data_IF_467206220972
#
_entry.id   IF_467206220972
#
_cell.length_a   1.000
_cell.length_b   1.000
_cell.length_c   1.000
_cell.angle_alpha   90.00
_cell.angle_beta   90.00
_cell.angle_gamma   90.00
#
_symmetry.space_group_name_H-M   'P 1'
#
loop_
_entity.id
_entity.type
_entity.pdbx_description
1 polymer ?
#
# COMPACT_ATOMS: atom_id res chain seq x y z
N UNK A 1 24.95 12.56 -78.38
CA UNK A 1 22.61 12.90 -78.67
C UNK A 1 22.94 12.99 -76.87
N UNK A 2 22.86 14.41 -76.00
CA UNK A 2 22.23 14.21 -74.61
C UNK A 2 21.03 14.74 -74.85
N UNK A 3 20.46 13.96 -74.11
CA UNK A 3 18.74 14.47 -73.66
C UNK A 3 18.70 15.16 -72.22
N UNK A 4 18.07 16.35 -72.45
CA UNK A 4 18.22 17.29 -71.12
C UNK A 4 16.39 17.12 -70.70
N UNK A 5 16.51 16.15 -69.57
CA UNK A 5 15.14 16.06 -68.88
C UNK A 5 14.89 17.46 -68.13
N UNK A 6 13.57 18.05 -68.11
CA UNK A 6 13.60 19.13 -67.87
C UNK A 6 12.83 18.99 -66.11
N UNK A 7 12.68 19.69 -64.99
CA UNK A 7 12.70 19.93 -64.08
C UNK A 7 11.42 20.78 -64.05
N UNK A 8 9.79 19.79 -63.71
CA UNK A 8 8.94 20.31 -63.65
C UNK A 8 8.80 19.76 -62.41
N UNK A 9 8.31 20.41 -61.43
CA UNK A 9 7.59 19.97 -60.14
C UNK A 9 5.94 20.42 -59.97
N UNK A 10 5.05 19.92 -59.91
CA UNK A 10 3.90 20.00 -59.70
C UNK A 10 3.35 20.45 -58.49
N UNK A 11 2.33 21.47 -58.46
CA UNK A 11 2.16 22.73 -57.93
C UNK A 11 1.29 21.84 -56.68
N UNK A 12 1.54 22.48 -55.26
CA UNK A 12 1.24 21.90 -54.55
C UNK A 12 -0.48 21.96 -54.02
N UNK A 13 -0.87 21.26 -53.75
CA UNK A 13 -2.36 21.63 -53.70
C UNK A 13 -2.63 21.73 -52.27
N UNK A 14 -3.12 23.33 -52.20
CA UNK A 14 -3.39 23.85 -51.04
C UNK A 14 -3.72 23.15 -49.46
N UNK A 15 -2.95 23.43 -48.59
CA UNK A 15 -3.56 23.05 -47.13
C UNK A 15 -4.80 23.75 -46.95
N UNK A 16 -5.49 22.60 -47.36
CA UNK A 16 -7.05 22.36 -46.60
C UNK A 16 -6.96 22.73 -44.86
N UNK A 17 -7.18 23.72 -44.57
CA UNK A 17 -6.78 23.88 -42.95
C UNK A 17 -8.43 22.79 -42.31
N UNK A 18 -7.83 21.71 -41.38
CA UNK A 18 -8.92 21.06 -40.46
C UNK A 18 -9.37 21.83 -39.37
N UNK A 19 -10.80 22.00 -38.93
CA UNK A 19 -10.87 22.83 -38.21
C UNK A 19 -10.40 21.94 -37.09
N UNK A 20 -10.06 22.66 -35.85
CA UNK A 20 -9.31 22.49 -34.55
C UNK A 20 -10.33 21.20 -34.35
N UNK A 21 -10.12 20.45 -33.11
CA UNK A 21 -10.98 19.53 -32.42
C UNK A 21 -11.24 20.64 -31.22
N UNK A 22 -12.35 20.66 -30.68
CA UNK A 22 -12.94 21.32 -29.69
C UNK A 22 -12.58 20.82 -28.56
N UNK A 23 -11.66 21.90 -27.37
CA UNK A 23 -10.80 22.00 -26.80
C UNK A 23 -11.58 21.24 -25.72
N UNK A 24 -11.10 20.00 -25.01
CA UNK A 24 -12.04 19.09 -23.52
C UNK A 24 -12.12 19.57 -22.41
N UNK A 25 -13.26 19.79 -22.42
CA UNK A 25 -13.78 20.61 -21.52
C UNK A 25 -13.63 20.13 -20.43
N UNK A 26 -12.46 21.06 -19.24
CA UNK A 26 -11.83 20.96 -18.05
C UNK A 26 -12.50 20.42 -17.20
N UNK A 27 -13.22 19.23 -16.74
CA UNK A 27 -13.83 19.33 -15.70
C UNK A 27 -13.28 19.63 -14.29
N UNK A 28 -13.46 20.73 -13.61
CA UNK A 28 -13.04 20.74 -11.92
C UNK A 28 -13.28 19.78 -11.75
N UNK A 29 -12.21 18.92 -11.31
CA UNK A 29 -12.73 17.88 -10.53
C UNK A 29 -12.07 18.83 -8.57
N UNK A 30 -11.50 19.68 -8.99
CA UNK A 30 -11.26 20.37 -7.83
C UNK A 30 -12.18 20.38 -6.17
N UNK A 31 -13.43 19.89 -6.78
CA UNK A 31 -14.97 20.22 -5.86
C UNK A 31 -15.30 18.85 -5.01
N UNK A 32 -14.17 17.55 -5.18
CA UNK A 32 -14.17 16.39 -4.54
C UNK A 32 -13.59 15.75 -3.84
N UNK A 33 -12.52 17.11 -2.99
CA UNK A 33 -11.36 16.41 -2.30
C UNK A 33 -11.99 16.50 -0.86
N UNK A 34 -12.21 15.71 -0.46
CA UNK A 34 -12.41 15.78 1.24
C UNK A 34 -11.01 16.69 2.08
N UNK A 35 -11.36 17.37 2.45
CA UNK A 35 -10.67 18.32 3.24
C UNK A 35 -10.40 18.36 4.92
N UNK A 36 -9.30 18.22 5.69
CA UNK A 36 -9.74 17.64 6.67
C UNK A 36 -10.03 19.21 7.64
N UNK A 37 -10.17 19.14 8.53
CA UNK A 37 -10.61 20.28 9.80
C UNK A 37 -9.35 21.41 9.79
N UNK A 38 -8.16 20.96 9.08
CA UNK A 38 -7.65 22.30 8.54
C UNK A 38 -7.27 22.80 7.48
N UNK A 39 -8.32 22.69 6.75
CA UNK A 39 -8.67 22.68 5.29
C UNK A 39 -7.64 22.25 4.35
N UNK A 40 -6.84 21.11 5.42
CA UNK A 40 -6.00 20.67 3.59
C UNK A 40 -6.40 19.33 3.28
N UNK A 41 -6.42 19.18 1.69
CA UNK A 41 -6.42 17.37 1.06
C UNK A 41 -5.62 16.04 1.73
N UNK A 42 -5.95 15.04 1.87
CA UNK A 42 -4.87 14.18 2.88
C UNK A 42 -3.36 14.70 1.81
N UNK A 43 -3.66 14.57 0.38
CA UNK A 43 -2.11 15.34 -0.44
C UNK A 43 -1.55 16.14 0.46
N UNK A 44 -2.02 16.76 1.07
CA UNK A 44 -1.50 18.32 1.75
C UNK A 44 -0.92 18.14 2.64
N UNK A 45 -1.85 17.26 3.54
CA UNK A 45 -1.58 16.51 4.70
C UNK A 45 0.01 16.32 4.74
N UNK A 46 0.07 14.84 3.92
CA UNK A 46 1.18 13.96 3.99
C UNK A 46 2.51 15.20 3.60
N UNK A 47 2.38 15.82 2.46
CA UNK A 47 3.30 16.69 2.02
C UNK A 47 3.26 17.85 3.33
N UNK A 48 3.05 18.20 4.58
CA UNK A 48 2.90 18.80 5.56
C UNK A 48 3.76 17.67 6.14
N UNK A 49 3.28 16.55 6.66
CA UNK A 49 3.89 15.90 7.57
C UNK A 49 5.49 15.31 7.07
N UNK A 50 5.59 14.82 5.83
CA UNK A 50 6.89 14.43 5.39
C UNK A 50 7.91 16.12 5.48
N UNK A 51 7.11 16.85 5.04
CA UNK A 51 8.16 18.29 5.38
C UNK A 51 9.04 18.48 6.69
N UNK A 52 7.83 17.77 7.83
CA UNK A 52 8.36 17.87 8.96
C UNK A 52 8.98 16.60 9.78
N UNK A 53 9.45 15.53 8.94
CA UNK A 53 10.54 14.48 8.68
C UNK A 53 11.61 15.19 8.53
N UNK A 54 11.41 15.90 7.39
CA UNK A 54 12.57 16.22 6.65
C UNK A 54 13.66 17.33 7.08
N UNK A 55 12.55 18.54 7.85
CA UNK A 55 12.97 19.38 8.63
C UNK A 55 13.93 18.93 10.13
N UNK A 56 13.54 17.17 10.13
CA UNK A 56 14.30 16.80 11.78
C UNK A 56 13.41 17.23 12.41
N UNK A 57 11.90 17.67 12.24
CA UNK A 57 10.80 18.22 13.18
C UNK A 57 9.94 17.01 13.83
N UNK A 58 10.27 15.87 12.75
CA UNK A 58 9.49 14.29 13.58
C UNK A 58 9.70 13.96 14.87
N UNK A 59 11.14 13.72 14.93
CA UNK A 59 11.90 13.44 15.93
C UNK A 59 12.20 14.39 17.35
N UNK A 60 10.75 14.29 18.54
CA UNK A 60 11.51 13.98 20.09
C UNK A 60 10.15 14.95 20.39
N UNK A 61 9.30 13.30 21.39
CA UNK A 61 8.69 13.94 22.30
C UNK A 61 8.48 12.67 23.23
N UNK A 62 9.50 12.39 23.75
CA UNK A 62 9.25 12.14 25.28
C UNK A 62 10.39 12.71 25.98
N UNK A 63 10.77 13.32 26.73
CA UNK A 63 10.82 14.42 28.12
C UNK A 63 12.45 13.97 28.76
N UNK A 64 13.01 14.93 28.43
CA UNK A 64 13.29 15.61 29.69
C UNK A 64 14.23 16.65 29.81
N UNK A 65 14.05 18.25 30.69
CA UNK A 65 14.76 19.20 31.11
C UNK A 65 15.68 19.90 30.28
N UNK A 66 15.73 21.36 30.44
CA UNK A 66 16.22 22.64 30.56
C UNK A 66 16.85 23.51 29.70
N UNK A 67 15.57 24.43 29.13
CA UNK A 67 15.61 25.93 29.15
C UNK A 67 16.60 26.47 27.97
N UNK A 68 16.00 27.65 27.61
CA UNK A 68 14.41 28.30 27.10
C UNK A 68 14.88 29.30 25.72
N UNK A 69 13.58 29.14 25.01
CA UNK A 69 13.06 30.51 24.39
C UNK A 69 11.84 30.31 24.34
N UNK A 70 10.98 31.48 24.19
CA UNK A 70 9.64 31.55 24.42
C UNK A 70 8.78 31.63 23.12
N UNK A 71 7.62 30.92 23.22
CA UNK A 71 6.36 31.61 22.39
C UNK A 71 5.17 30.42 22.98
N UNK A 72 3.87 31.10 22.74
CA UNK A 72 2.68 30.51 24.03
C UNK A 72 1.93 29.16 23.55
N UNK A 73 1.85 28.90 24.53
CA UNK A 73 1.13 27.32 24.31
C UNK A 73 -0.44 28.09 25.13
N UNK A 74 -1.56 27.73 23.93
CA UNK A 74 -2.76 27.57 23.79
C UNK A 74 -2.77 27.00 24.98
N UNK A 75 -3.52 27.31 25.97
CA UNK A 75 -4.84 26.35 26.66
C UNK A 75 -5.96 26.79 26.42
N UNK A 76 -6.54 25.23 26.89
CA UNK A 76 -8.12 25.71 26.97
C UNK A 76 -8.35 26.58 27.84
N UNK A 77 -10.06 26.53 27.58
CA UNK A 77 -10.83 27.42 29.32
C UNK A 77 -10.80 26.94 30.46
N UNK A 78 -10.00 25.98 30.88
CA UNK A 78 -9.80 25.11 32.37
C UNK A 78 -7.80 25.33 32.77
N UNK A 79 -7.25 26.18 31.45
CA UNK A 79 -6.25 26.41 32.11
C UNK A 79 -5.16 24.94 31.26
N UNK A 80 -5.54 23.99 30.69
CA UNK A 80 -4.88 22.54 30.13
C UNK A 80 -4.14 22.97 28.94
N UNK A 81 -3.02 22.39 28.84
CA UNK A 81 -2.81 21.81 27.71
C UNK A 81 -3.41 20.94 26.57
N UNK A 82 -3.12 20.93 25.70
CA UNK A 82 -3.39 19.90 24.90
C UNK A 82 -2.46 18.07 25.06
N UNK A 83 -1.36 18.73 25.91
CA UNK A 83 -0.12 17.22 26.76
C UNK A 83 -1.64 16.77 27.69
N UNK A 84 -1.74 17.64 28.44
CA UNK A 84 -2.31 17.50 29.82
C UNK A 84 -3.91 16.65 29.61
N UNK A 85 -4.27 17.34 28.64
CA UNK A 85 -6.07 16.84 28.01
C UNK A 85 -5.84 15.24 27.60
N UNK A 86 -4.58 14.37 26.76
CA UNK A 86 -4.10 14.03 26.63
C UNK A 86 -4.33 12.45 27.69
N UNK A 87 -3.40 12.90 28.54
CA UNK A 87 -2.97 12.52 29.90
C UNK A 87 -4.24 12.18 30.37
N UNK A 88 -4.99 13.00 30.56
CA UNK A 88 -6.14 12.53 31.78
C UNK A 88 -7.11 11.95 31.14
N UNK A 89 -7.43 12.03 29.27
CA UNK A 89 -8.17 11.44 28.61
C UNK A 89 -7.61 9.51 28.66
N UNK A 90 -6.47 9.37 28.87
CA UNK A 90 -5.91 8.29 28.85
C UNK A 90 -5.90 7.31 30.18
N UNK A 91 -5.74 8.41 31.19
CA UNK A 91 -6.08 7.92 32.58
C UNK A 91 -7.33 7.70 32.73
N UNK A 92 -8.49 8.28 32.20
CA UNK A 92 -10.04 8.08 32.55
C UNK A 92 -10.21 6.43 31.54
N UNK A 93 -9.11 6.12 30.81
CA UNK A 93 -9.98 4.87 29.96
C UNK A 93 -9.13 3.48 30.81
N UNK A 94 -7.89 4.10 31.40
CA UNK A 94 -7.34 2.93 32.22
C UNK A 94 -8.08 2.87 33.73
N UNK A 95 -8.66 4.01 34.00
CA UNK A 95 -9.85 3.91 35.17
C UNK A 95 -10.91 3.27 34.83
N UNK A 96 -11.20 3.58 33.30
CA UNK A 96 -12.81 2.88 33.35
C UNK A 96 -12.42 1.40 33.06
N UNK A 97 -11.29 0.73 32.47
CA UNK A 97 -10.86 -0.53 32.53
C UNK A 97 -10.88 -1.26 33.56
N UNK A 98 -9.78 -1.11 34.60
CA UNK A 98 -9.77 -1.01 35.86
C UNK A 98 -11.10 -1.26 36.92
N UNK A 99 -12.28 -0.46 36.50
CA UNK A 99 -13.61 0.03 36.80
C UNK A 99 -14.80 -1.38 36.18
N UNK A 100 -14.14 -2.10 34.85
CA UNK A 100 -14.97 -2.35 34.05
C UNK A 100 -14.61 -4.41 34.97
N UNK A 101 -13.38 -4.14 35.15
CA UNK A 101 -12.83 -5.98 35.87
C UNK A 101 -13.29 -5.97 36.66
N UNK A 102 -13.59 -5.52 37.83
CA UNK A 102 -14.12 -5.89 39.28
C UNK A 102 -15.64 -5.60 39.77
N UNK A 103 -16.52 -5.48 38.78
CA UNK A 103 -18.02 -5.66 38.83
C UNK A 103 -18.64 -7.00 38.65
N UNK A 104 -19.42 -8.06 39.83
CA UNK A 104 -20.00 -8.86 39.79
C UNK A 104 -21.07 -8.51 39.46
N UNK A 105 -21.95 -9.87 39.34
CA UNK A 105 -23.33 -9.99 38.38
C UNK A 105 -24.14 -8.79 38.97
N UNK A 106 -24.74 -7.84 38.37
CA UNK A 106 -25.71 -6.57 38.39
C UNK A 106 -27.28 -7.12 37.14
N UNK A 107 -27.90 -7.16 38.14
CA UNK A 107 -29.20 -7.61 37.84
C UNK A 107 -29.64 -6.55 36.31
N UNK A 108 -30.23 -7.30 35.23
CA UNK A 108 -30.53 -6.64 34.14
C UNK A 108 -31.16 -5.41 34.15
N UNK A 109 -30.66 -4.10 33.88
CA UNK A 109 -31.81 -3.13 33.45
C UNK A 109 -31.54 -3.08 32.06
N UNK A 110 -32.44 -2.91 31.02
CA UNK A 110 -32.91 -2.67 29.68
C UNK A 110 -32.54 -1.07 29.48
N UNK A 111 -31.51 -0.76 28.93
CA UNK A 111 -31.24 0.58 28.28
C UNK A 111 -31.80 0.26 27.05
N UNK A 112 -33.11 1.76 26.76
CA UNK A 112 -33.55 1.66 25.38
C UNK A 112 -32.97 2.84 24.91
N UNK A 113 -31.52 2.89 23.93
CA UNK A 113 -31.04 3.52 23.26
C UNK A 113 -30.20 3.25 22.08
N UNK A 114 -31.15 3.35 21.33
CA UNK A 114 -30.64 2.94 19.79
C UNK A 114 -29.23 3.11 19.72
N UNK A 115 -27.64 2.46 19.69
CA UNK A 115 -26.99 2.61 18.90
C UNK A 115 -26.85 3.49 17.39
N UNK A 116 -26.64 4.80 16.93
CA UNK A 116 -26.17 5.14 15.66
C UNK A 116 -25.27 3.87 14.82
N UNK A 117 -25.78 3.06 14.13
CA UNK A 117 -25.45 2.05 13.36
C UNK A 117 -24.43 2.95 12.74
N UNK A 118 -22.92 3.40 12.80
CA UNK A 118 -22.47 3.19 11.96
C UNK A 118 -22.42 1.65 10.92
N UNK A 119 -23.23 2.32 9.78
CA UNK A 119 -22.99 0.98 8.71
C UNK A 119 -21.77 0.90 8.20
N UNK A 120 -21.03 -0.04 8.75
CA UNK A 120 -19.91 -0.66 8.95
C UNK A 120 -20.14 -1.63 7.55
N UNK A 121 -19.98 -1.41 6.15
CA UNK A 121 -20.00 -2.43 5.07
C UNK A 121 -19.49 -3.36 4.89
N UNK A 122 -20.66 -4.58 5.59
CA UNK A 122 -19.92 -5.99 5.72
C UNK A 122 -20.37 -6.83 4.78
N UNK A 123 -19.76 -7.79 4.37
CA UNK A 123 -19.89 -8.26 2.95
C UNK A 123 -20.83 -9.75 3.35
N UNK A 124 -21.34 -10.63 2.17
CA UNK A 124 -21.97 -11.52 2.10
C UNK A 124 -22.03 -12.18 3.70
N UNK A 125 -20.97 -12.32 3.77
CA UNK A 125 -20.34 -13.60 5.20
C UNK A 125 -20.28 -12.66 6.27
N UNK A 126 -20.81 -11.25 6.44
CA UNK A 126 -20.68 -10.45 7.36
C UNK A 126 -19.53 -10.10 8.06
N UNK A 127 -18.60 -9.86 7.62
CA UNK A 127 -17.24 -10.15 7.78
C UNK A 127 -16.93 -8.49 7.15
N UNK A 128 -16.22 -7.49 7.84
CA UNK A 128 -15.48 -6.14 7.68
C UNK A 128 -14.09 -6.80 7.13
N UNK A 129 -13.60 -5.75 6.00
CA UNK A 129 -12.85 -5.72 5.06
C UNK A 129 -11.70 -6.36 6.01
N UNK A 130 -10.93 -5.64 7.08
CA UNK A 130 -10.29 -6.15 8.03
C UNK A 130 -10.76 -7.60 8.37
N UNK A 131 -11.79 -7.88 8.59
CA UNK A 131 -11.67 -9.15 9.41
C UNK A 131 -12.04 -10.38 8.25
N UNK A 132 -11.78 -10.10 6.40
CA UNK A 132 -12.05 -10.68 5.45
C UNK A 132 -10.02 -10.99 5.40
N UNK A 133 -9.41 -9.64 5.85
CA UNK A 133 -7.52 -10.00 5.85
C UNK A 133 -7.59 -11.09 6.84
N UNK A 134 -7.74 -10.52 8.34
CA UNK A 134 -7.36 -11.62 9.34
C UNK A 134 -7.80 -13.05 8.95
N UNK A 135 -9.25 -13.26 8.67
CA UNK A 135 -9.59 -14.44 8.04
C UNK A 135 -8.43 -15.20 6.75
N UNK A 136 -8.68 -14.74 6.03
CA UNK A 136 -7.53 -15.17 4.59
C UNK A 136 -6.11 -15.34 5.42
N UNK A 137 -5.50 -14.57 6.11
CA UNK A 137 -4.45 -14.93 6.61
C UNK A 137 -4.33 -15.82 7.17
N UNK A 138 -5.35 -16.28 8.47
CA UNK A 138 -5.36 -17.23 9.36
C UNK A 138 -5.61 -18.76 8.81
N UNK A 139 -6.58 -19.08 7.45
CA UNK A 139 -6.66 -19.91 6.68
C UNK A 139 -5.62 -20.21 6.09
N UNK A 140 -4.33 -19.40 5.57
CA UNK A 140 -3.26 -19.79 5.07
C UNK A 140 -2.48 -20.50 5.88
N UNK A 141 -1.77 -19.64 7.25
CA UNK A 141 -1.45 -20.55 8.57
C UNK A 141 -1.88 -21.59 8.54
N UNK A 142 -2.99 -22.18 8.72
CA UNK A 142 -3.52 -22.80 9.05
C UNK A 142 -3.30 -24.40 7.73
N UNK A 143 -3.60 -23.86 6.61
CA UNK A 143 -3.39 -25.17 5.43
C UNK A 143 -1.52 -24.71 5.41
N UNK A 144 -0.63 -23.73 5.40
CA UNK A 144 0.51 -24.14 5.35
C UNK A 144 1.09 -25.10 6.54
N UNK A 145 0.32 -25.31 7.45
CA UNK A 145 0.94 -26.08 8.77
C UNK A 145 0.28 -27.94 8.51
N UNK A 146 -0.38 -27.50 7.53
CA UNK A 146 -0.97 -28.92 6.87
C UNK A 146 -0.28 -29.45 5.63
N UNK A 147 0.17 -28.94 4.50
CA UNK A 147 1.06 -29.50 3.62
C UNK A 147 2.65 -29.34 3.53
N UNK A 148 3.01 -30.66 4.11
CA UNK A 148 4.45 -31.07 4.32
C UNK A 148 4.39 -31.55 2.78
N UNK A 149 5.58 -30.89 2.00
CA UNK A 149 5.88 -31.34 0.70
C UNK A 149 6.42 -32.73 0.55
N UNK A 150 5.79 -33.54 -0.66
CA UNK A 150 6.52 -34.85 -1.07
C UNK A 150 7.72 -34.70 -2.25
N UNK A 151 8.42 -35.65 -1.97
CA UNK A 151 9.48 -35.68 -3.09
C UNK A 151 9.09 -35.36 -4.23
N UNK A 152 9.46 -34.90 -5.44
CA UNK A 152 8.75 -34.77 -6.82
C UNK A 152 9.87 -35.88 -7.66
N UNK A 153 9.21 -36.31 -8.62
CA UNK A 153 10.27 -37.71 -9.40
C UNK A 153 10.81 -36.42 -10.32
N UNK A 154 12.49 -36.99 -11.23
CA UNK A 154 13.48 -36.54 -12.19
C UNK A 154 12.41 -37.00 -13.56
N UNK A 155 12.29 -36.23 -14.00
CA UNK A 155 12.26 -36.76 -15.70
C UNK A 155 11.60 -35.66 -16.81
N UNK A 156 11.59 -34.13 -16.70
CA UNK A 156 10.87 -34.22 -18.36
C UNK A 156 11.59 -32.18 -18.37
N UNK A 157 12.29 -31.75 -19.06
CA UNK A 157 13.15 -30.89 -19.58
C UNK A 157 11.59 -29.81 -19.89
N UNK A 158 10.78 -29.38 -18.45
CA UNK A 158 10.22 -28.25 -18.93
C UNK A 158 10.83 -26.91 -18.40
N UNK A 159 10.63 -25.79 -18.96
CA UNK A 159 11.30 -24.73 -17.91
C UNK A 159 11.26 -24.78 -16.36
N UNK A 160 12.24 -24.75 -15.85
CA UNK A 160 11.92 -24.91 -13.78
C UNK A 160 11.36 -24.35 -13.73
N UNK A 161 9.77 -24.61 -13.21
CA UNK A 161 8.55 -23.50 -12.75
C UNK A 161 9.27 -23.21 -11.72
N UNK A 162 9.36 -21.94 -11.00
CA UNK A 162 9.76 -21.30 -10.04
C UNK A 162 9.55 -21.77 -9.16
N UNK A 163 10.32 -22.39 -8.01
CA UNK A 163 10.49 -23.03 -7.17
C UNK A 163 10.38 -22.71 -5.74
N UNK A 164 10.22 -21.54 -5.51
CA UNK A 164 9.64 -20.36 -4.28
C UNK A 164 10.24 -19.32 -4.86
N UNK A 165 9.46 -17.83 -3.74
CA UNK A 165 9.46 -17.02 -3.78
C UNK A 165 10.84 -16.80 -3.20
N UNK A 166 11.58 -15.72 -3.56
CA UNK A 166 12.60 -15.08 -3.03
C UNK A 166 12.62 -13.60 -3.15
N UNK A 167 13.34 -12.81 -1.61
CA UNK A 167 13.17 -11.54 -1.90
C UNK A 167 14.56 -11.15 -2.45
N UNK A 168 14.85 -9.80 -2.70
CA UNK A 168 16.15 -9.41 -2.90
C UNK A 168 17.27 -9.46 -1.68
N UNK A 169 16.41 -9.36 -0.37
CA UNK A 169 17.20 -9.25 0.81
C UNK A 169 17.98 -10.55 0.67
N UNK A 170 16.76 -11.76 0.28
CA UNK A 170 17.05 -13.16 0.76
C UNK A 170 18.14 -13.53 -0.70
N UNK A 171 18.41 -13.11 -1.56
CA UNK A 171 18.89 -12.98 -3.18
C UNK A 171 20.83 -12.46 -2.52
N UNK A 172 20.54 -11.11 -2.29
CA UNK A 172 21.45 -10.41 -1.55
C UNK A 172 21.90 -11.30 -0.78
N UNK A 173 21.76 -11.47 0.35
CA UNK A 173 22.26 -11.74 1.85
C UNK A 173 21.95 -10.51 3.41
N UNK A 174 21.80 -9.41 2.30
CA UNK A 174 21.60 -8.42 3.18
C UNK A 174 20.35 -7.77 2.70
N UNK A 175 19.91 -6.58 3.63
CA UNK A 175 18.71 -5.74 3.54
C UNK A 175 19.06 -4.37 3.09
N UNK A 176 18.87 -3.82 1.92
CA UNK A 176 18.79 -2.54 1.06
C UNK A 176 18.14 -1.84 0.51
N UNK A 177 18.31 -0.46 0.54
CA UNK A 177 16.83 0.10 0.34
C UNK A 177 17.74 0.38 -0.78
N UNK A 178 16.33 1.08 -1.69
CA UNK A 178 17.09 2.12 -3.22
C UNK A 178 16.24 3.16 -3.33
N UNK A 179 16.66 4.24 -3.90
CA UNK A 179 15.78 5.45 -4.40
C UNK A 179 14.69 5.43 -5.48
N UNK A 180 14.91 4.50 -6.54
CA UNK A 180 13.72 3.94 -7.10
C UNK A 180 13.91 2.70 -7.44
N UNK A 181 12.57 2.34 -8.36
CA UNK A 181 12.51 1.10 -7.94
C UNK A 181 13.19 0.30 -9.68
N UNK A 182 13.96 1.44 -10.56
CA UNK A 182 14.62 1.12 -11.49
C UNK A 182 16.57 0.98 -10.95
N UNK A 183 16.47 1.55 -9.88
CA UNK A 183 17.97 1.59 -9.30
C UNK A 183 18.33 -0.41 -8.69
N UNK A 184 16.82 -0.52 -7.54
CA UNK A 184 16.77 -2.02 -6.85
C UNK A 184 16.83 -3.15 -8.25
N UNK A 185 16.11 -2.86 -9.71
CA UNK A 185 16.21 -3.54 -11.00
C UNK A 185 17.60 -3.65 -11.64
N UNK A 186 18.00 -2.45 -11.41
CA UNK A 186 19.24 -2.57 -12.18
C UNK A 186 20.52 -3.13 -10.67
N UNK A 187 20.26 -2.82 -9.68
CA UNK A 187 21.34 -3.74 -8.82
C UNK A 187 21.25 -4.84 -8.96
N UNK A 188 19.80 -5.58 -8.92
CA UNK A 188 19.57 -7.21 -8.80
C UNK A 188 20.57 -7.39 -10.26
N UNK A 189 19.42 -6.89 -11.22
CA UNK A 189 20.77 -7.26 -12.36
C UNK A 189 21.88 -7.69 -12.85
N UNK A 190 22.68 -5.98 -11.90
CA UNK A 190 24.73 -6.61 -12.27
C UNK A 190 24.76 -7.37 -11.14
N UNK A 191 24.11 -7.95 -9.92
CA UNK A 191 24.90 -9.21 -9.01
C UNK A 191 24.16 -10.58 -9.49
N UNK A 192 22.93 -10.59 -10.10
CA UNK A 192 22.86 -11.74 -10.18
C UNK A 192 22.28 -12.18 -11.70
N UNK A 193 23.10 -11.16 -12.49
CA UNK A 193 22.29 -11.61 -13.63
C UNK A 193 20.81 -11.11 -14.00
N UNK A 194 21.15 -11.22 -15.73
CA UNK A 194 19.82 -11.18 -16.49
C UNK A 194 19.08 -12.17 -16.42
N UNK A 195 17.47 -11.61 -15.63
CA UNK A 195 16.67 -12.77 -15.61
C UNK A 195 15.21 -13.01 -16.76
N UNK A 196 15.68 -13.21 -17.64
CA UNK A 196 14.85 -13.45 -18.95
C UNK A 196 13.63 -14.55 -18.14
N UNK A 197 12.61 -13.39 -18.46
CA UNK A 197 10.83 -14.32 -18.53
C UNK A 197 10.50 -14.38 -17.03
N UNK A 198 11.11 -13.53 -16.34
CA UNK A 198 10.78 -12.72 -15.06
C UNK A 198 10.85 -10.67 -14.70
N UNK A 199 9.73 -10.94 -14.37
CA UNK A 199 9.58 -9.65 -13.91
C UNK A 199 9.88 -9.43 -12.56
N UNK A 200 10.51 -8.28 -12.11
CA UNK A 200 10.93 -7.70 -10.82
C UNK A 200 9.28 -7.16 -9.92
N UNK A 201 9.00 -7.95 -8.64
CA UNK A 201 7.51 -7.71 -8.13
C UNK A 201 7.94 -6.77 -6.70
N UNK A 202 7.03 -6.02 -6.53
CA UNK A 202 6.44 -5.58 -4.61
C UNK A 202 5.53 -6.53 -4.24
N UNK A 203 6.10 -6.73 -2.96
CA UNK A 203 4.94 -7.62 -2.29
C UNK A 203 4.21 -6.17 -1.38
N UNK A 204 4.57 -5.39 -1.31
CA UNK A 204 3.75 -4.05 -0.83
C UNK A 204 3.52 -3.23 -1.88
N UNK A 205 2.06 -2.93 -2.62
CA UNK A 205 2.44 -2.06 -4.09
C UNK A 205 3.20 -1.04 -3.90
N UNK A 206 3.73 -0.69 -4.96
CA UNK A 206 4.70 0.90 -5.08
C UNK A 206 2.79 1.88 -4.86
N UNK A 207 1.97 1.67 -5.39
CA UNK A 207 0.83 2.64 -5.42
C UNK A 207 0.49 2.62 -4.12
N UNK A 208 0.80 2.28 -2.59
CA UNK A 208 0.74 2.40 -1.20
C UNK A 208 1.49 3.57 -0.55
N UNK A 209 2.59 3.54 -1.34
CA UNK A 209 3.72 4.96 -1.36
C UNK A 209 2.71 6.09 -1.69
N UNK A 210 1.77 6.64 -1.83
CA UNK A 210 0.54 7.70 -2.72
C UNK A 210 0.30 7.84 -0.89
N UNK A 211 0.43 9.79 -0.74
CA UNK A 211 -0.06 9.99 0.73
C UNK A 211 -1.09 9.47 0.83
N UNK A 212 -2.61 9.35 -0.17
CA UNK A 212 -3.36 9.09 -0.15
C UNK A 212 -4.86 8.03 0.25
N UNK A 213 -3.44 6.71 0.52
CA UNK A 213 -3.53 5.66 0.34
C UNK A 213 -3.34 5.47 1.67
N UNK A 214 -1.64 4.60 2.22
CA UNK A 214 -0.79 4.16 2.99
C UNK A 214 0.42 5.07 3.35
N UNK A 215 0.48 6.18 2.27
CA UNK A 215 1.81 7.39 2.60
C UNK A 215 3.62 6.56 2.97
N UNK A 216 3.37 5.08 2.33
CA UNK A 216 4.86 5.01 2.71
C UNK A 216 5.77 5.27 1.75
N UNK A 217 7.32 5.63 2.88
CA UNK A 217 8.68 6.10 2.81
C UNK A 217 8.97 5.40 1.00
N UNK A 218 9.33 6.17 0.22
CA UNK A 218 10.38 5.38 -1.21
C UNK A 218 11.02 4.22 -0.53
N UNK A 219 11.84 4.33 0.77
CA UNK A 219 12.68 3.43 1.01
C UNK A 219 12.12 2.72 1.43
N UNK A 220 10.84 2.36 2.11
CA UNK A 220 10.02 1.26 2.71
C UNK A 220 9.14 0.01 1.04
N UNK A 221 9.03 1.27 0.17
CA UNK A 221 8.73 0.67 -0.73
C UNK A 221 9.72 0.24 -1.87
N UNK A 222 10.61 0.77 -1.71
CA UNK A 222 11.96 0.42 -2.58
C UNK A 222 13.32 -0.70 -1.55
N UNK A 223 12.20 -1.42 -1.04
CA UNK A 223 13.46 -2.66 -0.05
C UNK A 223 13.96 -3.59 -0.84
N UNK A 224 14.98 -4.27 -0.65
CA UNK A 224 15.32 -5.42 -1.13
C UNK A 224 14.25 -6.46 -0.31
N UNK A 225 13.74 -6.48 0.99
CA UNK A 225 12.88 -7.40 1.55
C UNK A 225 11.62 -7.04 0.82
N UNK A 226 10.89 -6.20 0.19
CA UNK A 226 9.69 -6.03 -0.05
C UNK A 226 9.89 -5.86 -2.12
N UNK A 227 11.00 -6.50 -2.23
CA UNK A 227 11.25 -6.77 -3.95
C UNK A 227 11.66 -8.10 -4.16
N UNK A 228 11.36 -8.74 -5.46
CA UNK A 228 11.33 -10.08 -5.61
C UNK A 228 11.19 -10.38 -7.01
N UNK A 229 11.64 -11.44 -7.64
CA UNK A 229 12.05 -12.03 -8.93
C UNK A 229 10.35 -12.78 -9.14
N UNK A 230 9.98 -12.54 -10.11
CA UNK A 230 8.70 -13.61 -10.62
C UNK A 230 8.81 -13.73 -11.77
N UNK A 231 8.20 -15.35 -12.39
CA UNK A 231 7.73 -15.54 -13.49
C UNK A 231 6.89 -14.95 -13.99
N UNK A 232 6.90 -14.36 -15.05
CA UNK A 232 5.98 -13.63 -15.91
C UNK A 232 4.71 -13.82 -15.99
N UNK A 233 4.20 -15.16 -15.59
CA UNK A 233 3.15 -15.74 -16.06
C UNK A 233 2.23 -15.92 -14.07
N UNK A 234 3.11 -15.96 -13.28
CA UNK A 234 2.85 -15.44 -11.90
C UNK A 234 2.36 -14.23 -11.92
N UNK A 235 3.43 -13.31 -12.36
CA UNK A 235 3.54 -11.75 -11.69
C UNK A 235 1.69 -11.27 -12.38
N UNK A 236 1.77 -11.71 -13.92
CA UNK A 236 0.69 -11.06 -14.28
C UNK A 236 -0.54 -11.37 -13.54
N UNK A 237 -0.24 -12.64 -12.81
CA UNK A 237 -2.45 -13.48 -12.67
C UNK A 237 -2.26 -12.48 -10.76
N UNK A 238 -1.34 -12.26 -10.34
CA UNK A 238 -1.12 -11.38 -8.99
C UNK A 238 -1.34 -9.51 -9.61
N UNK A 239 -1.16 -9.71 -10.36
CA UNK A 239 -1.33 -8.29 -10.99
C UNK A 239 -3.02 -8.07 -11.06
N UNK A 240 -3.35 -9.41 -12.22
CA UNK A 240 -4.88 -9.38 -12.26
C UNK A 240 -6.10 -9.70 -10.93
N UNK A 241 -5.27 -10.19 -9.67
CA UNK A 241 -5.89 -10.53 -8.71
C UNK A 241 -6.23 -9.41 -7.86
N UNK A 242 -4.83 -7.98 -7.95
CA UNK A 242 -5.16 -7.33 -7.04
C UNK A 242 -5.93 -5.95 -7.95
N UNK A 243 -6.11 -6.00 -9.14
CA UNK A 243 -7.29 -5.43 -9.77
C UNK A 243 -8.39 -5.95 -9.81
N UNK A 244 -8.85 -7.20 -9.45
CA UNK A 244 -9.99 -7.78 -9.43
C UNK A 244 -10.99 -6.99 -8.00
N UNK A 245 -12.04 -6.55 -8.03
CA UNK A 245 -12.94 -5.88 -7.65
C UNK A 245 -13.28 -6.83 -6.41
N UNK A 246 -13.46 -6.17 -5.13
CA UNK A 246 -14.33 -7.26 -3.81
C UNK A 246 -15.21 -6.27 -2.84
N UNK A 247 -16.18 -6.92 -2.30
CA UNK A 247 -16.84 -6.36 -1.81
C UNK A 247 -16.62 -5.11 -0.98
N UNK A 248 -17.29 -3.88 -1.51
CA UNK A 248 -17.09 -2.66 -0.71
C UNK A 248 -15.42 -1.72 -1.10
N UNK A 249 -15.05 -2.30 -2.14
CA UNK A 249 -13.61 -1.92 -2.77
C UNK A 249 -13.83 -2.01 -4.72
N UNK A 250 -13.15 -0.73 -5.70
CA UNK A 250 -13.39 -1.17 -6.53
C UNK A 250 -12.22 -2.62 -6.83
N UNK A 251 -11.10 -2.37 -6.04
CA UNK A 251 -9.64 -3.27 -6.31
C UNK A 251 -9.36 -3.83 -4.98
N UNK A 252 -9.10 -5.13 -4.78
CA UNK A 252 -8.30 -5.77 -4.09
C UNK A 252 -7.38 -4.54 -3.05
N UNK A 253 -6.65 -4.10 -3.79
CA UNK A 253 -5.66 -3.44 -3.29
C UNK A 253 -5.55 -2.08 -2.60
N UNK A 254 -7.16 -1.75 -2.69
CA UNK A 254 -7.76 -0.35 -2.34
C UNK A 254 -8.47 -0.77 -1.11
N UNK A 255 -8.27 -2.23 -0.50
CA UNK A 255 -8.69 -2.81 0.75
C UNK A 255 -7.75 -2.95 1.65
N UNK A 256 -6.26 -2.24 1.43
CA UNK A 256 -5.12 -2.41 2.06
C UNK A 256 -4.89 -1.15 2.62
N UNK A 257 -5.52 0.09 1.69
CA UNK A 257 -5.02 1.44 2.58
C UNK A 257 -5.35 1.49 3.98
N UNK A 258 -4.34 2.39 4.12
CA UNK A 258 -4.22 2.97 5.36
C UNK A 258 -3.90 1.41 6.52
N UNK A 259 -3.17 0.17 6.38
CA UNK A 259 -2.86 -0.26 6.98
C UNK A 259 -1.16 -0.47 6.97
N UNK A 260 -0.87 -1.11 8.34
CA UNK A 260 0.23 -1.11 8.56
C UNK A 260 1.07 -1.75 7.67
N UNK A 261 2.51 -1.29 7.17
CA UNK A 261 3.48 -1.81 5.95
C UNK A 261 3.63 -3.19 6.55
N UNK A 262 4.30 -3.80 7.58
CA UNK A 262 4.09 -5.29 7.58
C UNK A 262 2.84 -6.19 7.67
N UNK A 263 1.77 -5.59 7.61
CA UNK A 263 0.66 -6.34 7.40
C UNK A 263 -0.08 -6.64 5.85
N UNK A 264 0.56 -5.59 5.03
CA UNK A 264 0.55 -5.61 3.58
C UNK A 264 1.65 -6.21 3.61
N UNK A 265 2.82 -6.40 3.81
CA UNK A 265 3.96 -7.13 3.22
C UNK A 265 3.75 -8.58 3.38
N UNK A 266 3.02 -9.05 4.41
CA UNK A 266 2.84 -10.26 4.88
C UNK A 266 1.46 -10.71 4.29
N UNK A 267 0.48 -9.57 4.14
CA UNK A 267 -0.83 -10.19 2.70
C UNK A 267 0.15 -10.61 1.19
N UNK A 268 0.93 -9.49 0.78
CA UNK A 268 1.36 -9.60 -0.24
C UNK A 268 2.46 -10.90 -0.46
N UNK A 269 3.39 -11.28 0.47
CA UNK A 269 3.83 -12.64 0.50
C UNK A 269 2.69 -13.69 -0.03
N UNK A 270 1.54 -14.05 0.76
CA UNK A 270 0.42 -14.44 0.92
C UNK A 270 0.35 -14.70 -0.34
N UNK A 271 0.16 -13.66 -1.23
CA UNK A 271 -0.52 -13.89 -2.38
C UNK A 271 0.43 -14.07 -4.01
N UNK A 272 1.66 -13.82 -3.24
CA UNK A 272 2.92 -14.67 -4.28
C UNK A 272 2.74 -15.90 -4.03
N UNK A 273 3.03 -16.74 -2.51
CA UNK A 273 3.05 -18.12 -2.65
C UNK A 273 2.06 -18.66 -2.84
N UNK A 274 0.69 -18.57 -2.41
CA UNK A 274 -0.53 -19.10 -3.28
C UNK A 274 -0.51 -18.90 -4.81
N UNK A 275 -0.10 -18.22 -5.02
CA UNK A 275 -0.19 -18.14 -7.23
C UNK A 275 0.86 -18.68 -7.53
N UNK A 276 1.78 -18.85 -6.86
CA UNK A 276 3.34 -19.79 -7.48
C UNK A 276 2.60 -21.58 -7.26
N UNK A 277 2.01 -21.38 -5.58
CA UNK A 277 1.79 -23.35 -6.13
C UNK A 277 0.76 -23.77 -6.85
N UNK A 278 0.14 -22.28 -7.31
CA UNK A 278 -0.87 -22.77 -8.28
C UNK A 278 -0.42 -22.96 -9.77
N UNK A 279 0.49 -21.99 -9.71
CA UNK A 279 1.51 -22.32 -11.03
C UNK A 279 2.10 -23.44 -11.08
N UNK A 280 2.61 -24.18 -9.94
CA UNK A 280 3.66 -25.43 -10.43
C UNK A 280 2.44 -26.50 -10.40
N UNK A 281 1.21 -26.23 -9.97
CA UNK A 281 0.29 -27.54 -9.69
C UNK A 281 0.21 -27.72 -8.51
N UNK A 282 0.40 -27.24 -7.36
CA UNK A 282 0.01 -28.26 -6.05
C UNK A 282 -0.96 -27.49 -5.28
N UNK A 283 -1.71 -26.67 -5.97
CA UNK A 283 -2.97 -26.22 -5.12
C UNK A 283 -4.27 -26.40 -6.04
#
# INVERSE_FOLDING_TARGET
MRIDRPSGRPDDPGEIERPRPPEPVQEDRSRYALRDDNGLTPAEYIREWNKKVDSGQAETEQVDAERPRRDPVMRDADGMTAAELRFERNKRIDEAKAATDMSAPVEKVEPSAEPRRDSVMRDSNGLTPVEYIRQHNRRIKEDAEKSAPEPANEGDEKPEKQREFKTLTEEFGESRTFSTFDAARRASIREHGPRPGQDLHHLVERSQARPERSGFTPEQIHSSDNLGWLDRPVHEKITARYNKGIPGFSHLRDSLDGLPFETQHAFGRNVVDEEIGKYRGDA
#
